data_IF_352018191532
#
_entry.id   IF_352018191532
#
_cell.length_a   1.000
_cell.length_b   1.000
_cell.length_c   1.000
_cell.angle_alpha   90.00
_cell.angle_beta   90.00
_cell.angle_gamma   90.00
#
_symmetry.space_group_name_H-M   'P 1'
#
loop_
_entity.id
_entity.type
_entity.pdbx_description
1 polymer ?
#
# COMPACT_ATOMS: atom_id res chain seq x y z
N UNK A 1 16.13 -4.71 -31.61
CA UNK A 1 16.05 -6.09 -30.59
C UNK A 1 15.15 -4.94 -29.56
N UNK A 2 14.68 -5.08 -29.52
CA UNK A 2 13.42 -4.46 -28.14
C UNK A 2 13.74 -4.44 -27.01
N UNK A 3 14.13 -3.51 -26.17
CA UNK A 3 14.64 -3.46 -24.88
C UNK A 3 13.44 -3.21 -23.75
N UNK A 4 13.50 -3.99 -22.56
CA UNK A 4 12.48 -4.20 -22.09
C UNK A 4 12.08 -2.97 -21.83
N UNK A 5 10.66 -1.97 -21.23
CA UNK A 5 10.38 -1.29 -21.41
C UNK A 5 9.05 -1.36 -20.29
N UNK A 6 9.33 0.00 -20.04
CA UNK A 6 8.35 0.61 -18.50
C UNK A 6 7.23 1.08 -19.98
N UNK A 7 5.85 1.13 -19.57
CA UNK A 7 4.65 1.82 -19.82
C UNK A 7 3.74 2.57 -19.23
N UNK A 8 2.97 3.65 -18.59
CA UNK A 8 2.35 4.10 -18.07
C UNK A 8 0.88 4.02 -18.85
N UNK A 9 -0.16 3.58 -17.89
CA UNK A 9 -1.39 3.74 -18.31
C UNK A 9 -2.52 4.32 -17.39
N UNK A 10 -3.23 4.89 -18.06
CA UNK A 10 -3.63 6.21 -17.23
C UNK A 10 -5.48 5.26 -17.06
N UNK A 11 -6.01 5.18 -16.13
CA UNK A 11 -6.76 4.78 -15.26
C UNK A 11 -8.19 5.88 -15.47
N UNK A 12 -8.11 6.83 -15.25
CA UNK A 12 -8.64 8.13 -15.24
C UNK A 12 -9.35 8.79 -16.43
N UNK A 13 -10.43 9.25 -16.45
CA UNK A 13 -11.08 9.65 -17.42
C UNK A 13 -11.24 10.82 -17.33
N UNK A 14 -12.28 11.64 -18.47
CA UNK A 14 -12.38 13.07 -18.34
C UNK A 14 -13.67 13.30 -17.07
N UNK A 15 -14.73 12.20 -17.17
CA UNK A 15 -15.51 12.25 -16.74
C UNK A 15 -15.39 12.07 -14.94
N UNK A 16 -13.84 12.04 -14.64
CA UNK A 16 -13.45 11.65 -13.07
C UNK A 16 -13.14 13.05 -12.39
N UNK A 17 -13.80 13.81 -11.65
CA UNK A 17 -13.10 14.82 -11.02
C UNK A 17 -11.27 14.51 -10.28
N UNK A 18 -11.21 13.31 -9.71
CA UNK A 18 -10.46 12.85 -9.00
C UNK A 18 -10.57 11.07 -9.04
N UNK A 19 -8.97 10.55 -9.08
CA UNK A 19 -9.14 8.68 -9.03
C UNK A 19 -7.69 8.62 -8.38
N UNK A 20 -7.85 7.87 -7.22
CA UNK A 20 -6.24 7.09 -7.28
C UNK A 20 -6.51 5.22 -7.16
N UNK A 21 -5.61 4.78 -7.60
CA UNK A 21 -5.65 3.69 -7.29
C UNK A 21 -4.78 3.34 -5.68
N UNK A 22 -4.73 2.47 -4.87
CA UNK A 22 -4.04 2.38 -3.75
C UNK A 22 -3.64 0.86 -3.70
N UNK A 23 -4.47 -0.14 -4.84
CA UNK A 23 -3.77 -1.45 -3.98
C UNK A 23 -4.47 -2.27 -5.59
N UNK A 24 -2.85 -3.07 -5.97
CA UNK A 24 -2.96 -4.00 -6.91
C UNK A 24 -3.10 -5.65 -6.62
N UNK A 25 -3.48 -6.30 -7.45
CA UNK A 25 -3.93 -7.73 -7.67
C UNK A 25 -3.34 -7.90 -8.56
N UNK A 26 -3.03 -9.62 -8.75
CA UNK A 26 -3.71 -10.00 -10.50
C UNK A 26 -4.68 -9.79 -11.36
N UNK A 27 -4.49 -9.21 -12.46
CA UNK A 27 -5.73 -9.06 -12.92
C UNK A 27 -6.89 -7.73 -12.32
N UNK A 28 -6.58 -6.90 -11.55
CA UNK A 28 -7.10 -6.35 -10.82
C UNK A 28 -6.88 -4.85 -10.08
N UNK A 29 -7.06 -3.84 -9.96
CA UNK A 29 -6.78 -2.74 -8.86
C UNK A 29 -7.79 -2.10 -8.15
N UNK A 30 -7.50 -1.85 -7.27
CA UNK A 30 -8.78 -1.00 -5.97
C UNK A 30 -8.18 0.56 -6.08
N UNK A 31 -9.31 1.25 -5.81
CA UNK A 31 -9.08 2.34 -4.94
C UNK A 31 -10.35 3.12 -4.97
N UNK A 32 -10.28 4.15 -5.38
CA UNK A 32 -11.68 5.14 -5.64
C UNK A 32 -11.75 5.85 -6.77
N UNK A 33 -12.61 6.40 -7.31
CA UNK A 33 -13.19 7.61 -8.45
C UNK A 33 -14.20 9.02 -7.45
N UNK A 34 -13.41 9.89 -7.92
CA UNK A 34 -15.06 10.84 -7.12
C UNK A 34 -15.51 11.59 -8.69
N UNK A 35 -16.68 11.33 -8.76
CA UNK A 35 -17.76 11.48 -10.20
C UNK A 35 -18.66 11.94 -10.16
N UNK A 36 -19.15 12.94 -10.82
CA UNK A 36 -20.80 13.10 -10.36
C UNK A 36 -21.42 13.56 -9.04
N UNK A 37 -19.60 14.12 -8.15
CA UNK A 37 -20.13 14.86 -6.63
C UNK A 37 -20.35 13.40 -5.78
N UNK A 38 -20.08 12.51 -6.08
CA UNK A 38 -20.10 11.39 -5.37
C UNK A 38 -18.15 10.20 -5.41
N UNK A 39 -17.73 10.23 -4.31
CA UNK A 39 -16.75 9.43 -3.70
C UNK A 39 -17.12 8.46 -3.91
N UNK A 40 -16.83 6.95 -5.13
CA UNK A 40 -17.06 5.55 -5.06
C UNK A 40 -15.72 4.79 -4.58
N UNK A 41 -16.16 3.79 -4.12
CA UNK A 41 -15.35 2.30 -3.97
C UNK A 41 -14.78 2.09 -5.63
N UNK A 42 -13.80 1.88 -6.27
CA UNK A 42 -13.58 1.77 -7.45
C UNK A 42 -12.18 0.37 -7.93
N UNK A 43 -12.93 0.02 -9.15
CA UNK A 43 -12.06 -1.24 -9.37
C UNK A 43 -11.81 -1.03 -10.79
N UNK A 44 -10.79 -1.19 -10.85
CA UNK A 44 -10.19 -1.81 -13.06
C UNK A 44 -9.54 -2.96 -12.93
N UNK A 45 -9.55 -3.50 -14.10
CA UNK A 45 -8.46 -4.29 -14.72
C UNK A 45 -8.12 -3.97 -16.00
N UNK A 46 -7.06 -2.84 -15.43
CA UNK A 46 -5.83 -2.47 -16.50
C UNK A 46 -5.83 -2.07 -17.44
N UNK A 47 -7.48 -0.98 -17.44
CA UNK A 47 -7.87 -0.02 -18.21
C UNK A 47 -9.02 0.71 -17.79
N UNK A 48 -8.84 2.14 -18.32
CA UNK A 48 -9.92 2.84 -17.62
C UNK A 48 -11.14 2.87 -18.05
N UNK A 49 -11.58 2.01 -19.38
CA UNK A 49 -12.79 1.66 -19.57
C UNK A 49 -13.44 0.35 -18.58
N UNK A 50 -12.82 -0.46 -18.33
CA UNK A 50 -12.88 -1.43 -17.27
C UNK A 50 -13.74 -0.97 -15.73
N UNK A 51 -13.78 0.47 -15.46
CA UNK A 51 -14.35 0.94 -14.15
C UNK A 51 -15.12 -0.06 -13.60
N UNK A 52 -15.37 -0.89 -12.59
CA UNK A 52 -16.86 -0.94 -11.50
C UNK A 52 -16.55 0.42 -10.80
N UNK A 53 -17.39 0.79 -10.54
CA UNK A 53 -17.90 1.77 -9.14
C UNK A 53 -18.28 0.71 -8.22
N UNK A 54 -17.92 0.71 -7.25
CA UNK A 54 -18.89 -0.29 -5.74
C UNK A 54 -20.26 0.94 -5.31
N UNK A 55 -21.34 0.83 -6.30
CA UNK A 55 -22.58 1.31 -5.99
C UNK A 55 -23.44 0.54 -5.40
N UNK A 56 -23.82 -0.08 -4.20
CA UNK A 56 -24.78 -0.70 -3.76
C UNK A 56 -25.89 0.01 -2.53
N UNK A 57 -27.14 -0.56 -2.01
CA UNK A 57 -27.63 -0.03 -1.64
C UNK A 57 -26.99 -0.44 0.09
N UNK A 58 -26.25 -0.63 0.26
CA UNK A 58 -25.32 -0.80 1.51
C UNK A 58 -24.37 0.46 1.37
N UNK A 59 -24.17 0.80 0.56
CA UNK A 59 -22.84 2.07 0.18
C UNK A 59 -23.62 3.25 -0.31
N UNK A 60 -25.21 3.87 0.07
CA UNK A 60 -25.69 5.19 -0.29
C UNK A 60 -25.03 6.19 -0.47
N UNK A 61 -24.15 6.54 0.36
CA UNK A 61 -23.49 8.06 0.25
C UNK A 61 -21.96 7.65 -0.75
N UNK A 62 -21.78 6.37 -1.06
CA UNK A 62 -20.44 6.00 -1.58
C UNK A 62 -19.44 5.76 -0.35
N UNK A 63 -17.84 5.68 -0.99
CA UNK A 63 -16.54 5.37 0.13
C UNK A 63 -15.65 5.50 -0.84
N UNK A 64 -14.54 4.92 0.31
CA UNK A 64 -13.15 4.90 -0.53
C UNK A 64 -12.55 3.52 -0.59
N UNK A 65 -12.68 2.69 -1.44
CA UNK A 65 -11.49 1.64 -1.65
C UNK A 65 -10.18 1.43 -1.54
N UNK A 66 -9.29 0.93 -0.74
CA UNK A 66 -8.20 0.94 -0.07
C UNK A 66 -7.11 -0.16 -0.35
N UNK A 67 -7.35 -1.59 -0.30
CA UNK A 67 -7.16 -3.22 -0.36
C UNK A 67 -7.94 -3.65 -1.17
N UNK A 68 -7.24 -4.57 -2.08
CA UNK A 68 -7.58 -5.81 -2.88
C UNK A 68 -7.07 -6.95 -2.68
N UNK A 69 -7.72 -8.33 -3.11
CA UNK A 69 -7.12 -9.12 -2.85
C UNK A 69 -8.00 -9.81 -3.47
N UNK A 70 -7.61 -11.00 -4.26
CA UNK A 70 -8.56 -12.16 -4.99
C UNK A 70 -10.03 -11.14 -5.58
N UNK A 71 -10.87 -11.47 -5.37
CA UNK A 71 -12.50 -10.69 -5.30
C UNK A 71 -12.71 -9.46 -4.48
N UNK A 72 -12.14 -9.51 -3.74
CA UNK A 72 -12.27 -8.34 -2.69
C UNK A 72 -12.05 -7.39 -2.73
N UNK A 73 -12.31 -6.58 -2.24
CA UNK A 73 -12.20 -4.94 -2.23
C UNK A 73 -12.31 -4.74 -0.87
N UNK A 74 -11.48 -3.88 0.06
CA UNK A 74 -11.72 -3.31 1.56
C UNK A 74 -11.55 -2.35 1.16
N UNK A 75 -12.64 -1.16 2.08
CA UNK A 75 -13.10 -0.10 1.89
C UNK A 75 -13.14 1.05 3.30
N UNK A 76 -13.61 1.79 3.23
CA UNK A 76 -14.66 2.84 4.68
C UNK A 76 -15.75 3.86 3.65
N UNK A 77 -16.71 3.60 4.04
CA UNK A 77 -17.93 3.70 4.14
C UNK A 77 -18.21 5.91 3.82
N UNK A 78 -18.54 6.52 3.52
CA UNK A 78 -18.97 8.16 3.49
C UNK A 78 -19.58 8.26 4.53
N UNK A 79 -20.53 7.54 4.68
CA UNK A 79 -21.42 7.31 5.62
C UNK A 79 -22.25 6.24 6.00
N UNK A 80 -22.54 5.92 7.64
CA UNK A 80 -21.85 6.01 8.83
C UNK A 80 -20.11 5.77 8.17
N UNK A 81 -19.48 5.97 9.14
CA UNK A 81 -17.73 6.08 8.71
C UNK A 81 -17.74 4.40 8.63
N UNK A 82 -17.94 3.27 8.44
CA UNK A 82 -17.80 1.84 8.66
C UNK A 82 -16.62 1.24 7.49
N UNK A 83 -15.90 0.39 8.12
CA UNK A 83 -15.12 -0.52 7.53
C UNK A 83 -15.92 -1.17 6.78
N UNK A 84 -16.06 -1.70 5.66
CA UNK A 84 -16.67 -2.91 4.59
C UNK A 84 -15.40 -4.01 4.26
N UNK A 85 -15.66 -5.28 3.74
CA UNK A 85 -15.14 -6.10 2.51
C UNK A 85 -16.83 -6.08 1.53
N UNK A 86 -16.16 -5.95 0.49
CA UNK A 86 -17.13 -5.79 -1.21
C UNK A 86 -16.57 -6.70 -1.64
N UNK A 87 -17.42 -8.14 -2.11
CA UNK A 87 -16.96 -9.29 -2.92
C UNK A 87 -17.61 -9.32 -4.60
N UNK A 88 -16.56 -9.25 -5.12
CA UNK A 88 -16.89 -8.61 -6.77
C UNK A 88 -17.26 -10.27 -7.49
N UNK A 89 -17.03 -11.25 -6.92
CA UNK A 89 -17.82 -12.56 -7.25
C UNK A 89 -19.39 -12.98 -6.92
N UNK A 90 -19.79 -12.35 -5.93
CA UNK A 90 -21.56 -12.33 -4.97
C UNK A 90 -21.84 -10.64 -5.12
N UNK A 91 -21.01 -9.88 -5.62
CA UNK A 91 -21.67 -8.20 -5.72
C UNK A 91 -21.99 -7.60 -4.31
N UNK A 92 -21.77 -8.60 -3.27
CA UNK A 92 -22.18 -8.09 -2.15
C UNK A 92 -21.45 -7.35 -1.40
N UNK A 93 -21.52 -6.32 -0.31
CA UNK A 93 -21.12 -5.58 0.64
C UNK A 93 -21.49 -6.24 2.07
N UNK A 94 -20.00 -6.49 2.47
CA UNK A 94 -20.29 -7.14 4.35
C UNK A 94 -19.67 -5.60 4.98
N UNK A 95 -20.51 -5.39 6.06
CA UNK A 95 -19.98 -4.07 6.87
C UNK A 95 -19.15 -5.13 8.24
N UNK A 96 -18.22 -4.51 8.16
CA UNK A 96 -17.03 -5.03 9.48
C UNK A 96 -17.10 -3.97 10.33
N UNK A 97 -17.78 -3.22 10.71
CA UNK A 97 -18.07 -1.94 11.75
C UNK A 97 -17.90 -2.95 13.27
N UNK A 98 -16.76 -2.77 13.95
CA UNK A 98 -17.13 -3.64 15.54
C UNK A 98 -17.91 -2.75 16.56
N UNK A 99 -19.14 -3.43 16.82
CA UNK A 99 -20.33 -3.43 17.95
C UNK A 99 -19.35 -2.12 18.61
N UNK A 100 -20.27 -0.89 18.93
CA UNK A 100 -19.78 0.17 20.22
C UNK A 100 -18.23 1.10 19.14
N UNK A 101 -17.52 1.04 18.44
CA UNK A 101 -17.13 1.58 18.12
C UNK A 101 -17.62 2.72 17.34
N UNK A 102 -16.70 4.31 17.39
CA UNK A 102 -17.84 5.22 16.78
C UNK A 102 -16.97 5.38 15.34
N UNK A 103 -16.18 4.60 14.75
CA UNK A 103 -15.83 4.62 13.29
C UNK A 103 -14.68 3.85 13.00
N UNK A 104 -14.82 3.37 12.13
CA UNK A 104 -13.59 2.11 11.42
C UNK A 104 -13.63 2.27 9.85
N UNK A 105 -12.21 1.82 9.28
CA UNK A 105 -11.96 1.58 8.08
C UNK A 105 -11.22 0.69 7.79
N UNK A 106 -11.02 -0.59 6.62
CA UNK A 106 -10.68 -1.59 6.34
C UNK A 106 -9.47 -1.06 5.44
N UNK A 107 -8.54 -1.11 5.69
CA UNK A 107 -7.20 -0.53 4.67
C UNK A 107 -6.38 -1.87 3.98
N UNK A 108 -6.40 -2.86 4.17
CA UNK A 108 -5.58 -3.92 3.45
C UNK A 108 -6.28 -5.61 3.96
N UNK A 109 -6.18 -6.01 2.46
CA UNK A 109 -6.85 -7.34 2.35
C UNK A 109 -5.92 -8.21 2.05
N UNK A 110 -5.81 -9.43 2.51
CA UNK A 110 -5.24 -11.04 1.45
C UNK A 110 -5.69 -12.19 2.16
N UNK A 111 -5.88 -13.06 1.51
CA UNK A 111 -6.39 -14.52 1.86
C UNK A 111 -7.32 -14.26 3.10
N UNK A 112 -8.41 -13.56 3.01
CA UNK A 112 -9.78 -13.29 3.11
C UNK A 112 -9.23 -13.03 4.83
N UNK A 113 -8.00 -12.38 5.31
CA UNK A 113 -8.02 -11.42 6.04
C UNK A 113 -8.04 -10.01 5.83
N UNK A 114 -9.16 -9.52 6.63
CA UNK A 114 -8.72 -7.86 6.71
C UNK A 114 -8.36 -6.91 7.62
N UNK A 115 -7.22 -5.76 7.61
CA UNK A 115 -6.60 -5.08 8.75
C UNK A 115 -7.13 -3.87 8.54
N UNK A 116 -6.88 -3.16 9.53
CA UNK A 116 -7.11 -1.65 9.65
C UNK A 116 -7.22 -0.91 10.73
N UNK A 117 -8.01 -0.42 10.82
CA UNK A 117 -8.22 0.41 12.45
C UNK A 117 -9.94 0.93 13.22
N UNK A 118 -10.10 0.31 14.26
CA UNK A 118 -11.39 1.02 14.74
C UNK A 118 -10.86 1.93 16.15
N UNK A 119 -12.06 2.85 15.87
CA UNK A 119 -11.94 3.94 16.27
C UNK A 119 -12.70 4.07 17.81
N UNK A 120 -11.97 3.93 19.19
CA UNK A 120 -12.92 3.38 20.38
C UNK A 120 -13.42 4.46 21.32
N UNK A 121 -13.51 5.65 20.25
CA UNK A 121 -13.72 7.18 20.76
C UNK A 121 -12.79 8.09 21.75
N UNK A 122 -11.99 7.79 21.78
CA UNK A 122 -10.76 8.93 21.74
C UNK A 122 -9.55 8.67 20.83
N UNK A 123 -9.29 7.37 20.35
CA UNK A 123 -8.01 6.96 19.16
C UNK A 123 -8.39 5.78 18.20
N UNK A 124 -7.63 5.36 17.55
CA UNK A 124 -7.55 4.61 16.17
C UNK A 124 -7.20 3.38 17.53
N UNK A 125 -7.68 2.09 17.09
CA UNK A 125 -6.84 0.45 17.53
C UNK A 125 -6.68 0.16 15.93
N UNK A 126 -5.55 -0.74 15.99
CA UNK A 126 -5.47 -1.72 15.33
C UNK A 126 -6.28 -2.81 14.99
N UNK A 127 -6.77 -3.06 13.64
CA UNK A 127 -7.99 -3.95 14.11
C UNK A 127 -7.70 -4.75 13.07
N UNK A 128 -7.92 -6.34 13.23
CA UNK A 128 -8.29 -7.61 12.35
C UNK A 128 -9.94 -8.28 12.24
N UNK A 129 -9.72 -8.23 11.24
CA UNK A 129 -11.18 -8.85 10.61
C UNK A 129 -10.92 -10.00 9.84
N UNK A 130 -11.62 -11.27 10.26
CA UNK A 130 -12.10 -12.21 8.93
C UNK A 130 -13.57 -12.38 8.84
N UNK A 131 -13.60 -11.31 7.41
CA UNK A 131 -15.28 -11.41 7.23
C UNK A 131 -16.41 -10.80 7.26
N UNK A 132 -16.16 -10.48 8.78
CA UNK A 132 -17.31 -10.17 9.58
C UNK A 132 -17.07 -9.28 10.52
N UNK A 133 -18.34 -8.53 10.97
CA UNK A 133 -18.14 -7.53 12.13
C UNK A 133 -17.82 -8.29 13.40
N UNK A 134 -18.38 -9.53 13.84
CA UNK A 134 -17.79 -10.40 15.52
C UNK A 134 -16.78 -11.09 14.84
N UNK A 135 -16.27 -11.00 13.93
CA UNK A 135 -14.92 -11.59 13.80
C UNK A 135 -13.67 -10.18 14.20
N UNK A 136 -14.14 -9.13 14.55
CA UNK A 136 -13.25 -8.21 14.92
C UNK A 136 -11.89 -8.67 16.29
N UNK A 137 -10.55 -8.51 16.19
CA UNK A 137 -10.08 -8.49 16.95
C UNK A 137 -9.08 -6.83 17.08
N UNK A 138 -9.05 -6.98 18.45
CA UNK A 138 -8.23 -5.05 18.55
C UNK A 138 -6.97 -5.70 19.06
N UNK A 139 -5.86 -4.99 17.68
CA UNK A 139 -4.45 -5.19 18.07
C UNK A 139 -3.78 -4.39 19.10
N UNK A 140 -4.11 -3.45 19.36
CA UNK A 140 -3.57 -2.62 20.15
C UNK A 140 -2.68 -3.08 20.72
N UNK A 141 -1.07 -2.67 21.27
CA UNK A 141 -0.16 -3.42 22.11
C UNK A 141 -0.27 -2.60 23.57
N UNK A 142 -0.03 -3.59 24.18
CA UNK A 142 -0.28 -2.99 26.02
C UNK A 142 0.86 -1.85 26.07
N UNK A 143 0.26 -0.29 26.40
CA UNK A 143 1.29 0.58 26.83
C UNK A 143 1.20 1.56 25.29
N UNK A 144 0.57 0.98 24.43
CA UNK A 144 0.27 1.81 23.00
C UNK A 144 -0.80 2.80 23.19
N UNK A 145 -0.62 4.36 22.95
CA UNK A 145 -1.92 5.28 23.21
C UNK A 145 -2.92 4.76 21.62
N UNK A 146 -2.38 4.63 20.37
CA UNK A 146 -3.08 4.15 19.51
C UNK A 146 -2.67 3.27 18.34
N UNK A 147 -2.78 3.05 17.28
CA UNK A 147 -2.36 1.58 16.61
C UNK A 147 -3.37 1.87 15.55
N UNK A 148 -2.65 1.63 14.27
CA UNK A 148 -3.28 1.21 12.78
C UNK A 148 -2.61 0.16 12.09
N UNK A 149 -3.08 -0.65 11.75
CA UNK A 149 -2.53 -1.59 10.81
C UNK A 149 -3.28 -1.27 9.31
N UNK A 150 -1.74 -1.23 8.65
CA UNK A 150 -1.72 -0.82 7.45
C UNK A 150 -1.68 -2.09 6.29
N UNK A 151 -1.28 -2.72 6.97
CA UNK A 151 -0.73 -4.04 5.50
C UNK A 151 -1.32 -5.51 6.43
N UNK A 152 -1.37 -6.49 5.96
CA UNK A 152 -1.45 -8.42 5.63
C UNK A 152 -0.41 -8.63 4.74
N UNK A 153 -0.21 -10.31 5.17
CA UNK A 153 0.03 -10.93 4.03
C UNK A 153 -0.94 -12.14 4.09
N UNK A 154 -1.65 -11.93 4.63
CA UNK A 154 -2.57 -13.07 5.32
C UNK A 154 -2.65 -14.05 6.20
N UNK A 155 -1.07 -13.64 6.76
CA UNK A 155 -0.80 -14.14 8.17
C UNK A 155 -0.20 -13.72 9.15
N UNK A 156 0.48 -11.95 8.87
CA UNK A 156 0.88 -11.40 9.71
C UNK A 156 -0.34 -9.92 9.73
N UNK A 157 -0.03 -9.03 10.58
CA UNK A 157 -0.66 -7.68 10.09
C UNK A 157 0.59 -6.94 10.66
N UNK A 158 0.77 -5.75 9.73
CA UNK A 158 1.75 -4.94 10.19
C UNK A 158 1.03 -3.33 9.89
N UNK A 159 1.87 -2.32 10.56
CA UNK A 159 1.43 -1.08 10.95
C UNK A 159 1.93 -0.61 11.96
N UNK A 160 2.06 0.41 12.49
CA UNK A 160 2.28 1.50 13.53
C UNK A 160 1.30 1.22 14.95
N UNK A 161 2.37 1.52 15.91
CA UNK A 161 2.08 2.13 16.91
C UNK A 161 2.27 3.06 17.95
N UNK A 162 1.43 4.28 18.44
CA UNK A 162 2.19 5.20 19.59
C UNK A 162 2.75 4.66 20.91
N UNK A 163 3.87 4.67 20.90
CA UNK A 163 4.30 5.05 22.78
C UNK A 163 4.93 6.12 23.20
N UNK A 164 3.83 6.58 24.32
CA UNK A 164 4.59 8.19 24.37
C UNK A 164 4.41 9.04 23.20
N UNK A 165 5.85 9.65 23.19
CA UNK A 165 6.18 10.64 21.75
C UNK A 165 6.54 9.92 20.83
N UNK A 166 6.88 8.28 20.52
CA UNK A 166 7.20 7.34 19.71
C UNK A 166 6.74 6.93 19.00
N UNK A 167 6.66 6.99 17.87
CA UNK A 167 5.54 6.00 16.64
C UNK A 167 6.49 5.06 16.33
N UNK A 168 6.18 4.27 16.02
CA UNK A 168 7.25 2.92 16.13
C UNK A 168 5.91 2.12 14.94
N UNK A 169 6.98 1.36 14.00
CA UNK A 169 6.72 0.34 13.53
C UNK A 169 6.37 -1.03 13.64
N UNK A 170 5.79 -1.95 13.19
CA UNK A 170 5.70 -2.85 14.24
C UNK A 170 4.65 -4.54 13.55
N UNK A 171 4.97 -5.23 13.97
CA UNK A 171 4.08 -6.26 13.46
C UNK A 171 3.32 -7.10 14.62
N UNK A 172 2.02 -8.17 14.26
CA UNK A 172 1.47 -8.50 14.74
C UNK A 172 1.08 -10.08 14.01
N UNK A 173 1.18 -11.10 15.51
CA UNK A 173 0.50 -12.70 14.51
C UNK A 173 -0.61 -12.80 15.38
N UNK A 174 -1.63 -12.00 14.96
CA UNK A 174 -3.07 -11.87 15.21
C UNK A 174 -3.55 -11.82 16.91
N UNK A 175 -3.18 -11.05 17.75
CA UNK A 175 -3.39 -10.75 18.65
C UNK A 175 -2.66 -9.40 19.24
N UNK A 176 -3.11 -8.42 20.15
CA UNK A 176 -2.20 -7.63 20.31
C UNK A 176 -0.78 -7.54 21.38
N UNK A 177 -0.93 -8.94 22.04
CA UNK A 177 0.09 -9.15 22.65
C UNK A 177 1.27 -9.65 21.81
N UNK A 178 1.43 -10.07 20.65
CA UNK A 178 1.96 -10.58 19.51
C UNK A 178 3.19 -9.50 19.04
N UNK A 179 2.52 -8.29 19.57
CA UNK A 179 3.23 -6.88 18.84
C UNK A 179 5.00 -6.95 18.79
N UNK A 180 5.46 -7.25 17.54
CA UNK A 180 7.01 -6.97 17.68
C UNK A 180 7.28 -5.72 17.09
N UNK A 181 8.40 -4.96 17.77
CA UNK A 181 8.74 -3.47 17.65
C UNK A 181 9.71 -4.02 16.32
N UNK A 182 9.34 -2.90 15.22
CA UNK A 182 10.61 -2.78 14.05
C UNK A 182 11.42 -1.44 13.58
N UNK A 183 11.28 -0.80 15.09
CA UNK A 183 11.70 0.47 14.69
C UNK A 183 13.12 0.46 14.98
N UNK A 184 13.94 0.73 13.87
CA UNK A 184 15.17 0.83 13.35
C UNK A 184 16.09 1.04 14.76
N UNK A 185 16.95 0.70 15.22
CA UNK A 185 18.48 1.54 16.09
C UNK A 185 18.43 2.63 15.94
N UNK A 186 18.75 3.82 16.24
CA UNK A 186 18.97 5.58 16.56
C UNK A 186 17.39 6.02 15.65
N UNK A 187 16.45 5.09 15.17
CA UNK A 187 15.14 6.20 14.63
C UNK A 187 14.52 6.74 15.54
N UNK A 188 14.23 8.13 15.19
CA UNK A 188 13.29 8.50 16.14
C UNK A 188 12.13 8.52 16.10
N UNK A 189 11.56 7.79 15.15
CA UNK A 189 10.46 6.75 14.83
C UNK A 189 10.38 6.27 13.67
N UNK A 190 9.04 5.56 13.17
CA UNK A 190 9.06 4.47 11.94
C UNK A 190 7.70 4.25 11.92
N UNK A 191 7.29 3.81 10.79
CA UNK A 191 5.79 3.47 10.44
C UNK A 191 5.81 2.50 9.43
N UNK A 192 5.45 1.26 9.18
CA UNK A 192 4.72 0.38 8.10
C UNK A 192 3.79 1.06 7.25
N UNK A 193 3.87 0.44 6.25
CA UNK A 193 2.97 0.85 5.09
C UNK A 193 2.25 -0.35 4.42
N UNK A 194 3.48 -1.22 4.23
CA UNK A 194 3.33 -2.55 2.87
C UNK A 194 3.33 -3.82 3.27
N UNK A 195 3.63 -4.63 3.24
CA UNK A 195 4.04 -6.28 3.16
C UNK A 195 3.49 -7.21 2.25
N UNK A 196 4.63 -8.09 1.84
CA UNK A 196 4.32 -9.13 1.01
C UNK A 196 5.50 -10.03 1.03
N UNK A 197 4.71 -11.41 1.00
CA UNK A 197 6.13 -12.55 1.32
C UNK A 197 6.55 -12.35 2.33
N UNK A 198 7.73 -12.33 3.14
CA UNK A 198 8.48 -12.02 3.82
C UNK A 198 9.00 -10.66 4.31
N UNK A 199 9.02 -9.49 3.57
CA UNK A 199 9.22 -8.03 3.62
C UNK A 199 8.08 -7.16 4.00
N UNK A 200 8.63 -6.00 4.59
CA UNK A 200 7.78 -5.41 5.62
C UNK A 200 8.43 -3.67 4.92
N UNK A 201 7.73 -2.78 4.20
CA UNK A 201 7.83 -1.58 3.71
C UNK A 201 7.14 -0.70 4.35
N UNK A 202 8.01 0.37 4.68
CA UNK A 202 7.71 1.77 5.23
C UNK A 202 8.40 2.95 5.21
N UNK A 203 8.61 3.63 6.37
CA UNK A 203 9.37 4.33 6.68
C UNK A 203 10.27 4.86 8.47
N UNK A 204 11.63 4.93 7.79
CA UNK A 204 11.98 5.09 8.99
C UNK A 204 12.74 7.03 9.24
N UNK A 205 12.83 6.84 10.45
CA UNK A 205 13.23 8.81 10.67
C UNK A 205 14.26 8.72 11.44
N UNK A 206 15.66 9.84 10.46
CA UNK A 206 16.51 10.01 11.39
C UNK A 206 17.07 11.68 11.06
N UNK A 207 17.14 12.11 11.97
CA UNK A 207 17.24 13.37 11.99
C UNK A 207 16.55 14.15 11.84
N UNK A 208 14.99 13.99 11.73
CA UNK A 208 14.04 14.30 11.08
C UNK A 208 13.56 14.21 9.42
N UNK A 209 14.41 13.38 8.99
CA UNK A 209 14.89 12.90 7.39
C UNK A 209 13.79 11.71 7.32
N UNK A 210 12.56 11.60 6.39
CA UNK A 210 12.27 10.48 6.18
C UNK A 210 12.96 9.49 5.28
N UNK A 211 13.72 8.03 5.33
CA UNK A 211 13.73 7.11 4.96
C UNK A 211 13.19 6.01 5.08
N UNK A 212 13.20 5.66 3.23
CA UNK A 212 11.99 4.35 2.69
C UNK A 212 12.73 3.03 3.45
N UNK A 213 12.16 2.43 4.28
CA UNK A 213 12.54 1.16 4.50
C UNK A 213 12.73 -0.05 4.38
N UNK A 214 12.90 -0.74 4.79
CA UNK A 214 12.72 -2.47 4.53
C UNK A 214 13.37 -3.02 5.89
N UNK A 215 12.52 -3.90 5.94
CA UNK A 215 12.19 -4.68 7.31
C UNK A 215 12.29 -6.45 6.89
N UNK A 216 12.61 -7.50 7.34
CA UNK A 216 12.15 -8.58 7.65
C UNK A 216 12.31 -9.14 8.65
N UNK A 217 10.78 -8.80 9.80
CA UNK A 217 10.54 -9.51 11.03
C UNK A 217 11.43 -8.83 12.02
N UNK A 218 12.47 -8.20 12.03
CA UNK A 218 12.82 -7.20 13.25
C UNK A 218 13.15 -6.10 13.07
N UNK A 219 13.83 -5.32 13.79
CA UNK A 219 14.10 -4.08 13.89
C UNK A 219 15.79 -4.17 13.43
N UNK A 220 16.51 -5.02 13.76
CA UNK A 220 17.62 -5.21 13.17
C UNK A 220 18.18 -5.81 11.93
N UNK A 221 16.81 -6.19 11.00
CA UNK A 221 17.01 -6.23 9.60
C UNK A 221 16.45 -5.22 8.50
N UNK A 222 16.95 -3.91 9.58
CA UNK A 222 16.50 -2.54 8.73
C UNK A 222 17.32 -2.59 7.59
N UNK A 223 16.88 -1.59 6.24
CA UNK A 223 17.44 -2.04 5.10
C UNK A 223 16.86 -0.39 5.02
N UNK A 224 18.34 0.89 4.41
CA UNK A 224 17.60 1.86 4.22
C UNK A 224 17.25 1.86 2.44
N UNK A 225 16.51 1.92 1.94
CA UNK A 225 15.89 2.15 0.76
C UNK A 225 16.21 3.36 0.12
N UNK A 226 16.67 4.46 0.43
CA UNK A 226 16.31 6.37 0.32
C UNK A 226 17.34 6.41 -0.59
N UNK A 227 17.36 6.91 -2.04
CA UNK A 227 17.89 6.62 -3.48
C UNK A 227 18.98 7.78 -3.06
N UNK A 228 20.11 7.77 -3.48
CA UNK A 228 21.27 8.51 -3.73
C UNK A 228 20.27 9.89 -4.06
N UNK A 229 20.81 10.82 -3.58
CA UNK A 229 20.59 12.08 -4.20
C UNK A 229 18.84 12.21 -3.88
N UNK A 230 18.08 11.41 -3.19
CA UNK A 230 17.20 11.91 -2.66
C UNK A 230 16.72 12.73 -1.38
N UNK A 231 16.62 13.22 -0.97
CA UNK A 231 15.79 14.72 0.07
C UNK A 231 15.06 13.93 1.08
N UNK A 232 14.00 12.65 0.45
CA UNK A 232 13.17 12.13 1.48
C UNK A 232 12.69 10.84 0.48
N UNK A 233 12.30 10.22 0.98
CA UNK A 233 11.61 8.49 0.76
C UNK A 233 10.33 8.31 1.54
N UNK A 234 9.81 7.40 1.12
CA UNK A 234 8.79 6.12 1.50
C UNK A 234 8.80 5.43 0.39
N UNK A 235 8.36 3.87 1.33
CA UNK A 235 8.18 2.69 0.54
C UNK A 235 6.76 2.58 0.96
N UNK A 236 5.67 2.52 0.09
CA UNK A 236 3.81 1.83 0.33
C UNK A 236 3.78 0.71 0.05
N UNK A 237 4.47 0.05 -0.93
CA UNK A 237 4.02 -1.63 -1.14
C UNK A 237 5.35 -2.54 -1.74
N UNK A 238 5.00 -3.64 -1.22
CA UNK A 238 6.25 -4.38 -1.76
C UNK A 238 4.99 -5.89 -1.99
N UNK A 239 5.46 -6.63 -2.95
CA UNK A 239 5.30 -8.07 -3.28
C UNK A 239 6.36 -9.24 -2.68
N UNK A 240 7.12 -8.98 -2.21
CA UNK A 240 7.82 -9.74 -1.14
C UNK A 240 8.85 -9.53 -2.25
N UNK A 241 8.95 -9.11 -3.83
CA UNK A 241 9.89 -8.95 -4.89
C UNK A 241 10.56 -7.80 -4.90
N UNK A 242 9.76 -7.11 -5.17
CA UNK A 242 10.03 -5.60 -6.01
C UNK A 242 8.91 -4.89 -4.52
N UNK A 243 9.60 -3.22 -4.13
CA UNK A 243 9.18 -2.11 -3.74
C UNK A 243 9.06 -1.22 -4.31
N UNK A 244 7.68 -0.63 -3.85
CA UNK A 244 7.07 0.92 -4.77
C UNK A 244 6.80 2.03 -3.65
N UNK A 245 6.85 3.36 -3.76
CA UNK A 245 6.46 4.00 -3.12
C UNK A 245 7.11 5.80 -3.62
N UNK A 246 7.61 6.43 -3.40
CA UNK A 246 7.84 7.36 -3.40
C UNK A 246 9.08 8.31 -2.80
N UNK A 247 9.95 8.90 -3.81
CA UNK A 247 11.71 9.77 -3.43
C UNK A 247 11.29 11.37 -4.01
N UNK A 248 11.67 12.15 -3.14
CA UNK A 248 11.90 13.50 -3.71
C UNK A 248 13.37 13.49 -4.51
N UNK A 249 13.31 13.41 -5.43
CA UNK A 249 14.29 13.77 -6.70
C UNK A 249 14.64 15.37 -6.61
N UNK A 250 16.11 15.97 -7.20
CA UNK A 250 16.03 16.93 -7.52
C UNK A 250 14.68 17.53 -8.57
N UNK A 251 14.99 16.96 -9.31
CA UNK A 251 13.56 16.84 -10.28
C UNK A 251 12.29 17.20 -9.99
N UNK A 252 11.64 16.52 -8.71
CA UNK A 252 10.61 16.77 -8.25
C UNK A 252 10.04 15.34 -7.61
N UNK A 253 9.16 15.09 -6.80
CA UNK A 253 8.35 14.14 -6.14
C UNK A 253 8.28 12.55 -7.32
N UNK A 254 8.72 11.36 -7.19
CA UNK A 254 8.79 10.94 -8.63
C UNK A 254 8.74 9.37 -7.56
N UNK A 255 7.19 8.51 -7.92
CA UNK A 255 6.89 7.71 -7.70
C UNK A 255 8.10 6.16 -8.51
N UNK A 256 8.64 5.53 -7.46
CA UNK A 256 9.95 4.97 -7.45
C UNK A 256 9.52 3.34 -7.30
N UNK A 257 10.76 2.78 -7.97
CA UNK A 257 10.43 1.43 -7.30
C UNK A 257 11.95 0.64 -7.24
N UNK A 258 12.00 -0.43 -6.17
CA UNK A 258 13.28 -0.49 -5.98
C UNK A 258 13.21 -2.06 -5.59
N UNK A 259 14.68 -2.95 -5.57
CA UNK A 259 14.80 -3.75 -5.54
C UNK A 259 15.52 -4.40 -5.23
N UNK A 260 15.16 -3.86 -3.46
CA UNK A 260 15.76 -4.17 -2.17
C UNK A 260 17.21 -3.70 -1.91
N UNK A 261 17.56 -2.72 -2.07
CA UNK A 261 18.54 -1.55 -1.94
C UNK A 261 18.27 0.01 -2.46
N UNK A 262 18.52 0.47 -1.47
CA UNK A 262 18.98 2.40 -1.86
C UNK A 262 19.70 2.49 -3.43
N UNK A 263 20.56 1.41 -4.13
CA UNK A 263 20.92 1.80 -5.08
C UNK A 263 20.20 1.52 -6.47
N UNK A 264 18.92 0.32 -6.31
CA UNK A 264 18.37 -0.50 -7.53
C UNK A 264 16.75 0.47 -7.71
N UNK A 265 16.97 1.79 -6.87
CA UNK A 265 15.88 3.05 -7.41
C UNK A 265 15.74 2.96 -8.30
N UNK A 266 14.31 3.24 -8.98
CA UNK A 266 14.06 3.26 -10.23
C UNK A 266 12.82 4.01 -10.50
N UNK A 267 12.94 5.31 -10.87
CA UNK A 267 12.10 6.55 -10.94
C UNK A 267 10.72 6.23 -11.58
N UNK A 268 9.80 5.97 -11.82
CA UNK A 268 8.71 5.60 -12.56
C UNK A 268 8.07 6.68 -13.80
N UNK A 269 8.19 7.96 -13.16
CA UNK A 269 7.41 9.19 -13.28
C UNK A 269 8.03 9.70 -15.23
N UNK A 270 9.16 9.29 -14.88
CA UNK A 270 9.61 9.67 -16.29
C UNK A 270 8.79 9.12 -18.11
N UNK A 271 7.93 7.84 -17.18
CA UNK A 271 7.25 7.02 -18.06
C UNK A 271 5.75 7.90 -18.32
N UNK A 272 5.71 8.89 -17.31
CA UNK A 272 4.14 9.11 -17.89
C UNK A 272 4.28 10.40 -19.08
N UNK A 273 3.04 10.58 -19.46
CA UNK A 273 2.86 11.73 -20.59
C UNK A 273 3.43 12.46 -20.08
N UNK A 274 3.68 14.16 -20.78
CA UNK A 274 3.88 15.33 -20.45
C UNK A 274 2.63 15.94 -19.52
N UNK A 275 3.00 17.12 -18.59
CA UNK A 275 1.88 17.33 -17.74
C UNK A 275 1.41 17.09 -16.88
N UNK A 276 2.46 16.20 -15.75
CA UNK A 276 2.29 15.69 -14.31
C UNK A 276 3.43 16.03 -13.37
N UNK A 277 3.65 17.02 -12.72
CA UNK A 277 4.30 17.95 -11.30
C UNK A 277 4.96 16.33 -10.98
N UNK A 278 3.79 15.70 -10.58
CA UNK A 278 4.52 14.68 -9.25
C UNK A 278 3.78 13.16 -9.72
N UNK A 279 4.19 11.95 -8.59
CA UNK A 279 3.86 11.28 -9.19
C UNK A 279 3.77 9.88 -7.50
N UNK A 280 3.44 9.00 -6.91
CA UNK A 280 3.23 8.65 -6.30
C UNK A 280 2.81 6.79 -6.23
N UNK A 281 3.71 5.95 -6.25
CA UNK A 281 3.29 4.27 -6.32
C UNK A 281 2.82 3.65 -4.94
N UNK A 282 1.79 3.51 -4.92
CA UNK A 282 1.45 2.45 -3.67
C UNK A 282 1.38 1.58 -3.54
N UNK A 283 1.10 0.28 -4.32
CA UNK A 283 1.54 -0.90 -4.34
C UNK A 283 1.88 -1.47 -5.50
N UNK A 284 2.38 -2.73 -5.83
CA UNK A 284 3.13 -3.75 -6.66
C UNK A 284 3.06 -5.12 -6.71
N UNK A 285 2.77 -5.46 -8.16
CA UNK A 285 2.52 -6.81 -8.07
C UNK A 285 2.81 -7.61 -9.69
N UNK A 286 3.97 -8.85 -9.29
CA UNK A 286 4.33 -9.62 -10.60
C UNK A 286 2.99 -10.36 -10.84
N UNK A 287 2.89 -9.78 -11.95
CA UNK A 287 1.50 -11.14 -12.93
C UNK A 287 2.45 -12.19 -14.03
N UNK A 288 2.87 -13.18 -14.02
CA UNK A 288 3.94 -14.17 -14.85
C UNK A 288 5.05 -13.35 -14.72
N UNK A 289 5.48 -12.87 -16.29
CA UNK A 289 6.95 -12.38 -15.96
C UNK A 289 6.62 -10.48 -16.13
N UNK A 290 5.60 -10.08 -15.53
CA UNK A 290 5.77 -8.27 -15.61
C UNK A 290 5.34 -8.25 -14.50
N UNK A 291 5.54 -6.92 -14.26
CA UNK A 291 5.95 -6.14 -12.66
C UNK A 291 4.92 -4.92 -12.68
N UNK A 292 3.45 -4.85 -12.43
CA UNK A 292 2.23 -4.15 -12.51
C UNK A 292 2.33 -3.11 -11.02
N UNK A 293 2.51 -1.55 -11.36
CA UNK A 293 2.79 -1.18 -9.74
C UNK A 293 1.58 -0.08 -9.87
N UNK A 294 0.99 -0.09 -9.44
CA UNK A 294 -0.54 0.96 -9.10
C UNK A 294 0.09 2.15 -8.32
N UNK A 295 -0.29 3.39 -8.79
CA UNK A 295 -0.54 4.41 -8.11
C UNK A 295 -1.26 5.56 -8.55
N UNK A 296 -0.52 7.22 -8.30
CA UNK A 296 -1.26 8.42 -8.83
C UNK A 296 -0.25 9.03 -9.66
N UNK A 297 -1.13 10.28 -10.55
CA UNK A 297 -0.06 11.29 -10.70
C UNK A 297 -1.05 12.44 -10.30
N UNK A 298 -0.20 13.79 -10.45
CA UNK A 298 -0.55 15.06 -10.09
C UNK A 298 -1.02 15.82 -11.39
N UNK A 299 -1.16 16.42 -12.23
CA UNK A 299 -1.49 17.20 -13.56
C UNK A 299 -1.04 18.15 -13.04
N UNK A 300 -0.27 18.75 -13.89
CA UNK A 300 0.51 20.53 -13.59
C UNK A 300 -0.40 21.24 -13.07
N UNK A 301 -0.04 21.83 -12.15
CA UNK A 301 -0.74 23.26 -11.42
C UNK A 301 -2.25 22.13 -10.41
N UNK A 302 -2.79 21.46 -10.22
CA UNK A 302 -3.57 20.71 -9.96
C UNK A 302 -3.09 19.83 -8.41
N UNK A 303 -3.86 19.96 -7.38
CA UNK A 303 -3.58 18.99 -6.24
C UNK A 303 -4.30 18.12 -6.41
N UNK A 304 -5.17 17.57 -7.79
CA UNK A 304 -6.55 16.39 -7.58
C UNK A 304 -5.57 15.47 -8.28
N UNK A 305 -5.72 14.14 -7.69
CA UNK A 305 -4.57 12.85 -8.12
C UNK A 305 -5.77 12.20 -9.26
N UNK A 306 -4.92 11.67 -10.01
CA UNK A 306 -5.18 10.89 -11.60
C UNK A 306 -4.68 9.01 -11.33
N UNK A 307 -5.48 8.61 -11.41
CA UNK A 307 -5.13 7.05 -11.08
C UNK A 307 -4.19 6.33 -12.43
N UNK A 308 -2.90 5.72 -12.23
CA UNK A 308 -2.39 5.70 -12.78
C UNK A 308 -1.71 4.20 -13.15
N UNK A 309 -1.48 3.58 -13.73
CA UNK A 309 -0.36 2.31 -13.44
C UNK A 309 1.20 1.93 -14.39
N UNK A 310 1.70 1.76 -14.00
CA UNK A 310 2.99 1.70 -14.64
C UNK A 310 3.16 0.09 -15.15
N UNK A 311 3.55 -0.81 -16.17
CA UNK A 311 3.78 -1.82 -16.40
C UNK A 311 5.16 -2.27 -16.94
N UNK A 312 5.76 -3.05 -16.56
CA UNK A 312 6.76 -3.62 -16.99
C UNK A 312 6.92 -4.80 -17.80
N UNK A 313 7.42 -5.06 -19.21
CA UNK A 313 7.08 -6.16 -19.76
C UNK A 313 8.69 -6.77 -20.10
N UNK A 314 9.10 -7.86 -19.55
CA UNK A 314 10.14 -8.13 -19.76
C UNK A 314 10.76 -8.23 -21.23
N UNK A 315 11.60 -8.21 -22.47
CA UNK A 315 12.08 -9.11 -23.15
C UNK A 315 12.84 -10.48 -23.23
N UNK A 316 12.44 -11.47 -24.27
CA UNK A 316 13.09 -12.48 -23.80
C UNK A 316 14.29 -12.48 -23.77
N UNK A 317 15.33 -11.66 -24.20
CA UNK A 317 16.61 -11.50 -23.18
C UNK A 317 17.26 -11.12 -22.30
N UNK A 318 15.84 -9.43 -21.14
CA UNK A 318 16.22 -9.13 -20.22
C UNK A 318 15.93 -10.63 -19.14
N UNK A 319 15.51 -11.58 -19.29
CA UNK A 319 15.67 -12.70 -18.07
C UNK A 319 17.03 -12.81 -17.45
N UNK A 320 17.93 -12.93 -18.69
CA UNK A 320 18.99 -12.99 -17.51
C UNK A 320 19.97 -11.66 -16.60
N UNK A 321 19.27 -10.55 -16.41
CA UNK A 321 19.74 -9.70 -15.92
C UNK A 321 19.16 -9.36 -14.76
N UNK A 322 17.77 -9.47 -13.99
CA UNK A 322 16.97 -9.50 -12.91
C UNK A 322 17.78 -10.22 -11.95
N UNK A 323 18.14 -12.03 -12.46
CA UNK A 323 18.54 -12.77 -11.69
C UNK A 323 19.88 -12.15 -10.51
N UNK A 324 20.45 -11.66 -11.47
CA UNK A 324 22.08 -11.05 -10.64
C UNK A 324 21.72 -10.03 -9.64
N UNK A 325 20.45 -9.71 -9.91
CA UNK A 325 20.38 -8.78 -8.62
C UNK A 325 19.67 -8.53 -7.09
N UNK A 326 19.03 -10.05 -7.27
CA UNK A 326 18.71 -10.95 -5.94
C UNK A 326 19.17 -11.79 -5.31
N UNK A 327 20.36 -11.63 -5.88
CA UNK A 327 21.46 -13.18 -5.10
C UNK A 327 22.48 -12.81 -4.26
N UNK A 328 22.89 -11.28 -4.27
CA UNK A 328 23.85 -10.73 -3.48
C UNK A 328 23.67 -10.55 -2.01
N UNK A 329 23.01 -11.64 -1.02
CA UNK A 329 23.17 -11.46 0.14
C UNK A 329 22.82 -12.81 0.89
N UNK A 330 23.38 -13.92 0.57
CA UNK A 330 23.35 -14.81 2.02
C UNK A 330 24.49 -14.87 2.98
N UNK A 331 24.57 -14.64 3.81
CA UNK A 331 25.89 -15.08 4.68
C UNK A 331 26.12 -16.19 4.71
N UNK A 332 26.55 -17.21 4.30
CA UNK A 332 27.07 -18.17 4.55
C UNK A 332 27.74 -18.83 5.71
N UNK A 333 26.66 -18.96 6.63
CA UNK A 333 26.63 -19.80 7.91
C UNK A 333 27.99 -20.99 7.95
N UNK A 334 29.01 -20.13 9.18
CA UNK A 334 30.75 -21.20 9.09
C UNK A 334 29.66 -22.56 10.21
N UNK A 335 29.79 -23.73 9.87
CA UNK A 335 30.25 -24.79 10.89
C UNK A 335 30.94 -24.61 11.76
#
# INVERSE_FOLDING_TARGET
MATAQWTAVRLHTPQMYESAVYSVTPGAQGGFVHMSGILDPAIWSGSASSLLRVQTPALPFGGTGFGVSGSQLVGQNSFPLHAFVYDRASGSVTDLHPPGAFGSKAIAVENGQQVGYADDGANPVAALWSGSAPSFVNLNPAGASWSIAHATNGVLQGGDAAFGSSIVAGIWSGSAASFVNLNPPLASGSQLRGMGGDQQVGTAKYSGSERAALWRGSAASYIDLNPPNAGASLAYGTDGLAQVGYAHFPTGPSATIWFGSAASAHPLHQYLPPGYDASIAYDVVHEGDRIIVGGIAYPDGSERSEAFLWVYVPTPSSLLVLAIAGAATVPRRRR
#
